data_IF_753422999597
#
_entry.id   IF_753422999597
#
_cell.length_a   1.000
_cell.length_b   1.000
_cell.length_c   1.000
_cell.angle_alpha   90.00
_cell.angle_beta   90.00
_cell.angle_gamma   90.00
#
_symmetry.space_group_name_H-M   'P 1'
#
loop_
_entity.id
_entity.type
_entity.pdbx_description
1 polymer ?
#
# COMPACT_ATOMS: atom_id res chain seq x y z
N UNK A 1 20.37 -9.82 6.64
CA UNK A 1 19.09 -9.30 5.71
C UNK A 1 18.00 -10.23 5.32
N UNK A 2 17.13 -10.00 5.89
CA UNK A 2 16.11 -11.06 5.78
C UNK A 2 14.85 -10.60 4.02
N UNK A 3 14.74 -12.06 3.68
CA UNK A 3 13.95 -11.79 2.61
C UNK A 3 12.48 -11.23 2.68
N UNK A 4 12.06 -10.11 1.33
CA UNK A 4 10.59 -9.58 1.75
C UNK A 4 9.91 -10.62 1.12
N UNK A 5 8.47 -10.91 1.87
CA UNK A 5 7.90 -11.63 1.12
C UNK A 5 6.51 -10.97 0.72
N UNK A 6 5.91 -11.71 -0.42
CA UNK A 6 4.95 -11.03 -1.27
C UNK A 6 3.47 -11.67 -1.16
N UNK A 7 2.66 -11.76 0.18
CA UNK A 7 1.10 -12.24 0.04
C UNK A 7 0.45 -11.59 0.19
N UNK A 8 -1.24 -11.91 -0.58
CA UNK A 8 -2.35 -11.61 -0.52
C UNK A 8 -2.96 -12.14 1.05
N UNK A 9 -3.64 -11.02 1.70
CA UNK A 9 -4.38 -11.02 3.05
C UNK A 9 -5.48 -11.00 2.77
N UNK A 10 -6.25 -11.88 3.26
CA UNK A 10 -8.03 -11.98 3.83
C UNK A 10 -8.17 -11.22 5.37
N UNK A 11 -9.16 -10.36 5.26
CA UNK A 11 -9.53 -9.96 7.22
C UNK A 11 -10.75 -9.98 7.20
N UNK A 12 -11.11 -11.15 7.97
CA UNK A 12 -12.31 -11.47 7.64
C UNK A 12 -13.25 -11.79 6.87
N UNK A 13 -14.78 -11.25 6.45
CA UNK A 13 -14.66 -11.68 5.48
C UNK A 13 -14.96 -10.78 4.26
N UNK A 14 -13.55 -9.93 4.34
CA UNK A 14 -13.51 -8.59 3.30
C UNK A 14 -12.17 -9.12 2.68
N UNK A 15 -12.46 -9.46 1.02
CA UNK A 15 -11.32 -9.32 0.43
C UNK A 15 -10.42 -7.73 0.25
N UNK A 16 -9.91 -7.40 0.77
CA UNK A 16 -9.28 -6.21 0.35
C UNK A 16 -8.35 -6.37 -1.23
N UNK A 17 -9.06 -5.16 -1.46
CA UNK A 17 -8.63 -4.66 -3.19
C UNK A 17 -7.06 -4.15 -3.07
N UNK A 18 -6.11 -5.01 -2.35
CA UNK A 18 -4.79 -4.56 -2.38
C UNK A 18 -3.83 -5.79 -3.10
N UNK A 19 -3.29 -4.52 -4.35
CA UNK A 19 -2.72 -5.88 -4.98
C UNK A 19 -1.34 -6.21 -4.51
N UNK A 20 -0.25 -6.12 -3.47
CA UNK A 20 0.77 -6.53 -3.08
C UNK A 20 0.76 -5.94 -1.65
N UNK A 21 1.51 -7.34 -0.78
CA UNK A 21 2.16 -6.89 0.70
C UNK A 21 2.98 -7.52 0.69
N UNK A 22 4.13 -6.61 1.14
CA UNK A 22 5.52 -7.31 1.40
C UNK A 22 5.86 -7.27 2.90
N UNK A 23 6.01 -8.34 2.98
CA UNK A 23 6.70 -8.62 4.81
C UNK A 23 8.33 -8.55 4.86
N UNK A 24 8.57 -7.59 5.58
CA UNK A 24 9.90 -7.36 6.16
C UNK A 24 10.35 -6.87 7.41
N UNK A 25 10.67 -8.14 8.16
CA UNK A 25 10.92 -8.23 9.51
C UNK A 25 9.67 -8.10 10.52
N UNK A 26 8.44 -8.95 9.71
CA UNK A 26 7.53 -8.72 10.77
C UNK A 26 6.62 -7.42 10.87
N UNK A 27 6.85 -6.64 10.25
CA UNK A 27 5.80 -5.55 9.16
C UNK A 27 5.74 -5.38 8.45
N UNK A 28 4.16 -4.92 7.94
CA UNK A 28 3.46 -5.00 6.66
C UNK A 28 3.45 -3.63 5.81
N UNK A 29 4.04 -3.73 4.34
CA UNK A 29 3.71 -2.96 3.70
C UNK A 29 2.77 -3.12 2.16
N UNK A 30 1.83 -2.34 2.38
CA UNK A 30 0.61 -2.58 1.29
C UNK A 30 0.69 -1.63 0.27
N UNK A 31 0.71 -2.09 -1.09
CA UNK A 31 1.22 -2.11 -1.87
C UNK A 31 0.26 -1.71 -3.48
N UNK A 32 -0.66 -0.81 -3.74
CA UNK A 32 -1.48 -0.89 -4.72
C UNK A 32 -1.10 0.05 -5.82
N UNK A 33 -1.49 -0.82 -7.37
CA UNK A 33 -1.30 0.09 -8.31
C UNK A 33 -2.22 0.56 -9.20
N UNK A 34 -2.67 1.95 -9.45
CA UNK A 34 -3.43 2.13 -10.17
C UNK A 34 -3.14 2.94 -11.67
N UNK A 35 -3.75 2.67 -12.74
CA UNK A 35 -3.56 3.46 -13.92
C UNK A 35 -4.24 4.83 -13.77
N UNK A 36 -4.72 4.97 -12.89
CA UNK A 36 -5.39 6.54 -13.01
C UNK A 36 -4.08 7.80 -12.89
N UNK A 37 -4.21 9.12 -13.96
CA UNK A 37 -3.18 10.06 -13.52
C UNK A 37 -3.24 10.66 -12.64
N UNK A 38 -4.41 10.44 -11.92
CA UNK A 38 -4.91 11.43 -10.35
C UNK A 38 -5.10 10.46 -9.28
N UNK A 39 -4.56 11.02 -8.18
CA UNK A 39 -4.83 10.45 -6.83
C UNK A 39 -5.93 10.73 -5.76
N UNK A 40 -6.24 10.40 -4.96
CA UNK A 40 -7.38 11.16 -4.25
C UNK A 40 -7.09 10.12 -2.43
N UNK A 41 -7.51 10.87 -1.71
CA UNK A 41 -7.26 10.24 -0.23
C UNK A 41 -8.16 8.55 -0.61
N UNK A 42 -9.33 9.07 -1.21
CA UNK A 42 -10.83 7.83 -1.33
C UNK A 42 -9.51 6.67 -1.88
N UNK A 43 -8.55 6.95 -2.57
CA UNK A 43 -7.49 5.89 -3.37
C UNK A 43 -7.08 4.74 -2.24
N UNK A 44 -6.85 5.23 -1.03
CA UNK A 44 -6.28 4.54 0.03
C UNK A 44 -7.47 3.91 0.97
N UNK A 45 -8.15 4.19 0.81
CA UNK A 45 -9.48 3.58 1.58
C UNK A 45 -9.25 1.89 2.01
N UNK A 46 -9.00 1.09 1.46
CA UNK A 46 -8.57 -0.04 1.74
C UNK A 46 -6.93 -0.22 2.44
N UNK A 47 -6.02 0.46 2.00
CA UNK A 47 -5.29 0.23 2.58
C UNK A 47 -5.21 0.83 4.53
N UNK A 48 -6.16 1.99 4.41
CA UNK A 48 -6.15 2.14 5.60
C UNK A 48 -7.09 1.25 6.59
N UNK A 49 -7.67 0.70 5.99
CA UNK A 49 -8.77 -0.48 6.26
C UNK A 49 -7.76 -1.75 6.86
N UNK A 50 -6.88 -1.88 6.21
CA UNK A 50 -5.66 -2.45 6.19
C UNK A 50 -5.23 -2.55 7.56
N UNK A 51 -4.85 -0.90 7.86
CA UNK A 51 -4.07 -0.56 8.83
C UNK A 51 -4.81 -0.55 10.19
N UNK A 52 -5.58 -0.45 10.01
CA UNK A 52 -6.96 -0.49 11.62
C UNK A 52 -6.82 -1.89 12.12
N UNK A 53 -6.68 -2.65 10.87
CA UNK A 53 -6.87 -4.26 11.22
C UNK A 53 -5.36 -4.56 12.07
N UNK A 54 -4.00 -4.28 11.39
CA UNK A 54 -2.63 -5.04 11.70
C UNK A 54 -2.19 -4.29 12.99
N UNK A 55 -2.05 -2.75 13.21
CA UNK A 55 -1.97 -1.73 13.76
C UNK A 55 0.01 -1.42 14.24
N UNK A 56 0.23 -2.17 15.08
CA UNK A 56 1.49 -2.36 14.69
C UNK A 56 2.08 -2.92 13.55
N UNK A 57 1.84 -3.97 13.17
CA UNK A 57 2.50 -4.71 12.14
C UNK A 57 2.44 -3.83 10.97
N UNK A 58 1.56 -2.69 10.70
CA UNK A 58 1.36 -2.07 9.58
C UNK A 58 2.52 -1.18 9.19
N UNK A 59 3.35 -0.52 8.45
CA UNK A 59 4.48 -0.08 8.18
C UNK A 59 3.94 1.09 7.57
N UNK A 60 3.62 1.08 6.30
CA UNK A 60 3.15 1.80 5.02
C UNK A 60 2.19 1.24 4.16
N UNK A 61 2.02 2.38 3.30
CA UNK A 61 1.00 2.12 2.36
C UNK A 61 1.38 2.77 1.04
N UNK A 62 1.54 2.43 0.18
CA UNK A 62 2.21 3.43 -1.45
C UNK A 62 0.91 2.84 -2.10
N UNK A 63 0.30 3.53 -2.98
CA UNK A 63 0.01 3.58 -4.23
C UNK A 63 0.83 3.81 -5.38
N UNK A 64 1.07 3.23 -6.36
CA UNK A 64 1.72 3.61 -7.34
C UNK A 64 0.46 3.74 -8.53
N UNK A 65 0.97 4.96 -9.14
CA UNK A 65 -0.05 5.17 -10.29
C UNK A 65 0.34 5.88 -11.12
N UNK A 66 -0.50 6.73 -12.64
CA UNK A 66 0.12 7.01 -13.60
C UNK A 66 0.41 8.48 -13.66
N UNK A 67 0.40 9.14 -12.67
CA UNK A 67 1.00 10.81 -12.55
C UNK A 67 2.48 10.38 -12.41
N UNK A 68 3.30 11.88 -12.28
CA UNK A 68 4.27 12.08 -12.17
C UNK A 68 5.35 12.79 -10.92
N UNK A 69 3.88 12.58 -10.42
CA UNK A 69 4.41 13.47 -8.78
C UNK A 69 4.38 12.89 -7.48
N UNK A 70 5.41 12.57 -7.04
CA UNK A 70 5.45 11.62 -5.59
C UNK A 70 4.93 12.62 -4.69
N UNK A 71 3.77 12.09 -3.89
CA UNK A 71 3.33 12.72 -2.99
C UNK A 71 2.95 11.98 -1.31
N UNK A 72 3.06 12.64 -0.29
CA UNK A 72 2.98 12.32 0.76
C UNK A 72 1.63 12.34 1.35
N UNK A 73 0.71 11.51 1.75
CA UNK A 73 -0.92 11.89 2.11
C UNK A 73 -0.89 11.88 3.51
N UNK A 74 0.08 11.15 4.47
CA UNK A 74 0.13 10.58 5.79
C UNK A 74 1.27 10.16 6.10
N UNK A 75 1.46 10.34 7.38
CA UNK A 75 3.18 9.88 7.77
C UNK A 75 4.02 8.33 6.73
N UNK A 76 2.60 7.71 6.70
CA UNK A 76 2.45 5.89 6.50
C UNK A 76 2.01 6.03 4.96
N UNK A 77 1.35 6.80 4.56
CA UNK A 77 0.81 6.83 3.34
C UNK A 77 1.27 7.58 2.18
N UNK A 78 1.88 7.00 0.98
CA UNK A 78 2.64 7.73 -0.09
C UNK A 78 1.97 7.10 -1.01
N UNK A 79 1.88 7.86 -2.22
CA UNK A 79 1.61 8.39 -4.04
C UNK A 79 2.79 8.08 -4.65
N UNK A 80 3.25 7.07 -5.47
CA UNK A 80 4.12 7.45 -6.23
C UNK A 80 4.27 7.13 -7.41
N UNK A 81 4.80 8.14 -8.76
CA UNK A 81 4.33 7.52 -9.47
C UNK A 81 5.17 5.88 -10.55
N UNK A 82 4.82 5.24 -11.64
CA UNK A 82 5.30 4.13 -11.84
C UNK A 82 6.70 4.40 -12.33
N UNK A 83 7.40 5.39 -12.90
CA UNK A 83 8.55 5.60 -12.43
C UNK A 83 9.37 4.92 -11.34
N UNK A 84 8.83 4.87 -10.86
CA UNK A 84 10.12 4.24 -9.11
C UNK A 84 9.91 3.10 -8.96
N UNK A 85 8.98 2.45 -10.13
CA UNK A 85 9.04 0.73 -9.86
C UNK A 85 10.20 0.50 -10.78
N UNK A 86 10.56 1.25 -11.89
CA UNK A 86 10.99 0.42 -12.90
C UNK A 86 12.56 1.58 -12.86
#
# INVERSE_FOLDING_TARGET
MHPAFIKTIFIGEFCLCIDFILEISGRLIAIEVKSSKTISKDDFKHIYHLKENLQSKFDKGIVFYAGDTAMKLDDDMFALPFGFMG
#
